data_IF_419427663757
#
_entry.id   IF_419427663757
#
_cell.length_a   1.000
_cell.length_b   1.000
_cell.length_c   1.000
_cell.angle_alpha   90.00
_cell.angle_beta   90.00
_cell.angle_gamma   90.00
#
_symmetry.space_group_name_H-M   'P 1'
#
loop_
_entity.id
_entity.type
_entity.pdbx_description
1 polymer ?
#
# COMPACT_ATOMS: atom_id res chain seq x y z
N UNK A 1 3.66 0.01 1.70
CA UNK A 1 3.90 -1.35 1.49
C UNK A 1 4.64 -1.94 2.99
N UNK A 2 4.12 -3.11 3.49
CA UNK A 2 4.79 -3.36 5.01
C UNK A 2 6.45 -3.75 4.31
N UNK A 3 7.17 -3.76 2.87
CA UNK A 3 8.30 -4.20 2.06
C UNK A 3 9.16 -3.00 2.31
N UNK A 4 8.16 -1.76 1.84
CA UNK A 4 8.54 -0.22 1.83
C UNK A 4 9.50 0.12 3.01
N UNK A 5 8.79 -0.26 4.42
CA UNK A 5 9.05 0.00 5.91
C UNK A 5 9.73 -0.88 6.33
N UNK A 6 10.09 -2.34 5.97
CA UNK A 6 11.02 -3.40 6.82
C UNK A 6 11.49 -3.87 5.89
N UNK A 7 13.16 -3.80 6.24
CA UNK A 7 13.98 -4.43 5.54
C UNK A 7 13.52 -6.03 5.72
N UNK A 8 13.42 -7.14 4.44
CA UNK A 8 13.59 -8.40 4.46
C UNK A 8 14.74 -8.66 3.43
N UNK A 9 15.54 -9.70 3.82
CA UNK A 9 16.47 -10.38 2.42
C UNK A 9 15.51 -10.99 1.33
N UNK A 10 16.38 -11.04 0.24
CA UNK A 10 15.87 -11.13 -1.28
C UNK A 10 14.99 -10.18 -1.51
N UNK A 11 14.75 -9.17 -0.78
CA UNK A 11 13.50 -8.36 -1.80
C UNK A 11 14.32 -7.01 -1.91
N UNK A 12 15.21 -6.49 -1.99
CA UNK A 12 16.05 -5.56 -2.35
C UNK A 12 15.08 -4.40 -2.97
N UNK A 13 15.50 -5.06 -4.75
CA UNK A 13 15.20 -3.88 -5.60
C UNK A 13 13.50 -4.05 -5.68
N UNK A 14 12.34 -4.66 -5.33
CA UNK A 14 11.13 -4.58 -4.95
C UNK A 14 11.22 -3.38 -3.80
N UNK A 15 12.04 -3.97 -2.39
CA UNK A 15 11.26 -2.97 -1.68
C UNK A 15 12.15 -1.54 -1.63
N UNK A 16 13.01 -1.39 -2.61
CA UNK A 16 13.71 -0.11 -2.74
C UNK A 16 12.55 0.49 -3.90
N UNK A 17 12.07 0.09 -4.83
CA UNK A 17 11.32 0.16 -5.57
C UNK A 17 9.68 0.59 -5.00
N UNK A 18 9.14 0.22 -4.15
CA UNK A 18 8.02 0.51 -3.38
C UNK A 18 7.90 1.56 -2.49
N UNK A 19 9.34 1.88 -1.71
CA UNK A 19 9.96 3.07 -0.96
C UNK A 19 9.69 4.30 -1.65
N UNK A 20 10.81 3.85 -2.84
CA UNK A 20 10.59 5.37 -4.37
C UNK A 20 9.12 5.50 -4.15
N UNK A 21 8.54 4.44 -4.83
CA UNK A 21 6.67 5.62 -5.38
C UNK A 21 6.36 5.74 -4.09
N UNK A 22 6.18 5.71 -2.64
CA UNK A 22 5.74 6.19 -1.71
C UNK A 22 5.97 7.90 -1.51
N UNK A 23 7.47 7.67 -1.77
CA UNK A 23 8.21 9.18 -1.53
C UNK A 23 7.38 10.01 -2.60
N UNK A 24 7.16 9.56 -4.16
CA UNK A 24 6.94 10.00 -5.48
C UNK A 24 5.22 10.64 -5.08
N UNK A 25 4.78 9.72 -4.56
CA UNK A 25 3.24 9.44 -4.35
C UNK A 25 2.62 10.77 -3.06
N UNK A 26 3.71 10.68 -2.32
CA UNK A 26 3.68 12.32 -0.67
C UNK A 26 4.32 13.45 -1.59
N UNK A 27 5.24 13.70 -1.96
CA UNK A 27 5.65 14.91 -3.30
C UNK A 27 4.58 15.26 -3.98
N UNK A 28 4.00 14.51 -4.92
CA UNK A 28 3.16 14.72 -5.83
C UNK A 28 1.26 15.12 -4.78
N UNK A 29 0.88 14.63 -3.94
CA UNK A 29 0.08 15.02 -2.56
C UNK A 29 0.00 15.94 -2.18
N UNK A 30 1.67 16.73 -1.75
CA UNK A 30 1.91 18.11 -1.23
C UNK A 30 2.09 18.76 -2.36
N UNK A 31 2.17 18.59 -3.62
CA UNK A 31 2.53 19.74 -4.58
C UNK A 31 0.49 19.77 -5.13
N UNK A 32 0.12 19.04 -4.76
CA UNK A 32 -1.48 18.83 -5.20
C UNK A 32 -2.53 19.32 -3.85
N UNK A 33 -2.17 19.68 -2.81
CA UNK A 33 -2.86 20.09 -1.36
C UNK A 33 -3.80 20.98 -1.30
N UNK A 34 -3.63 22.18 -2.70
CA UNK A 34 -4.80 22.98 -2.89
C UNK A 34 -5.56 22.61 -3.88
N UNK A 35 -6.26 21.33 -4.43
CA UNK A 35 -6.74 21.13 -5.43
C UNK A 35 -7.51 19.87 -4.95
N UNK A 36 -8.51 19.72 -5.51
CA UNK A 36 -9.82 18.10 -5.12
C UNK A 36 -9.05 17.32 -5.17
N UNK A 37 -8.28 16.73 -5.92
CA UNK A 37 -7.00 15.48 -6.23
C UNK A 37 -6.78 15.05 -4.87
N UNK A 38 -6.88 13.56 -4.93
CA UNK A 38 -6.50 13.12 -3.32
C UNK A 38 -5.37 11.99 -3.75
N UNK A 39 -3.60 11.91 -3.40
CA UNK A 39 -3.53 10.90 -3.90
C UNK A 39 -2.80 9.79 -2.77
N UNK A 40 -3.10 9.32 -2.61
CA UNK A 40 -2.43 7.77 -1.50
C UNK A 40 -1.86 7.07 -1.74
N UNK A 41 -1.20 6.36 -1.17
CA UNK A 41 -0.81 4.58 -1.58
C UNK A 41 -1.61 3.28 -0.80
N UNK A 42 -1.74 2.52 -1.49
CA UNK A 42 -2.26 1.19 -0.09
C UNK A 42 -1.27 0.33 -0.47
N UNK A 43 -1.36 -0.44 0.88
CA UNK A 43 -0.54 -1.81 1.33
C UNK A 43 -1.77 -2.33 1.35
N UNK A 44 -2.26 -3.49 0.15
CA UNK A 44 -2.75 -5.01 -0.03
C UNK A 44 -2.44 -5.22 1.49
N UNK A 45 -1.18 -5.45 1.55
CA UNK A 45 -1.19 -6.88 2.32
C UNK A 45 -0.38 -7.89 1.07
N UNK A 46 -0.55 -8.93 1.96
CA UNK A 46 -0.17 -10.70 1.52
C UNK A 46 -1.99 -10.73 0.78
N UNK A 47 -2.06 -11.04 -0.73
CA UNK A 47 -3.31 -11.88 -1.35
C UNK A 47 -3.00 -12.37 -2.37
N UNK A 48 -3.92 -13.34 -2.39
CA UNK A 48 -3.85 -14.41 -2.96
C UNK A 48 -3.47 -14.15 -4.18
N UNK A 49 -2.43 -14.39 -4.71
CA UNK A 49 -2.21 -13.67 -6.60
C UNK A 49 -0.96 -14.62 -6.87
N UNK A 50 -1.02 -15.14 -8.27
CA UNK A 50 0.04 -15.60 -8.54
C UNK A 50 1.41 -14.99 -8.19
N UNK A 51 1.43 -13.73 -8.49
CA UNK A 51 2.53 -13.25 -7.90
C UNK A 51 3.27 -13.60 -6.44
N UNK A 52 2.10 -13.36 -5.67
CA UNK A 52 2.36 -13.95 -4.04
C UNK A 52 2.94 -15.88 -4.43
N UNK A 53 2.36 -16.01 -5.07
CA UNK A 53 2.80 -17.57 -5.04
C UNK A 53 3.99 -17.88 -4.94
N UNK A 54 4.73 -16.55 -6.39
CA UNK A 54 6.17 -16.95 -6.97
C UNK A 54 6.70 -16.54 -6.25
N UNK A 55 6.47 -15.52 -5.33
CA UNK A 55 7.41 -14.74 -4.29
C UNK A 55 7.60 -15.57 -3.04
N UNK A 56 6.35 -16.04 -2.75
CA UNK A 56 6.32 -17.46 -1.29
C UNK A 56 5.61 -18.67 -1.47
N UNK A 57 6.63 -19.57 -2.47
CA UNK A 57 5.78 -20.94 -2.45
C UNK A 57 5.36 -21.74 -1.57
N UNK A 58 6.52 -22.08 -1.03
CA UNK A 58 5.94 -22.18 0.63
C UNK A 58 4.73 -21.73 1.34
N UNK A 59 4.07 -20.78 1.15
CA UNK A 59 3.20 -20.02 1.86
C UNK A 59 1.30 -20.94 1.38
N UNK A 60 0.61 -21.16 2.14
CA UNK A 60 -0.65 -21.78 2.26
C UNK A 60 -1.43 -20.62 1.56
N UNK A 61 -2.03 -20.58 0.04
CA UNK A 61 -2.82 -19.85 -0.34
C UNK A 61 -4.10 -19.50 0.42
N UNK A 62 -4.89 -20.66 1.13
CA UNK A 62 -6.24 -20.49 2.24
C UNK A 62 -6.08 -19.98 2.85
N UNK A 63 -4.56 -19.61 3.28
CA UNK A 63 -4.59 -18.34 4.45
C UNK A 63 -4.65 -17.13 3.92
N UNK A 64 -4.28 -16.72 2.74
CA UNK A 64 -4.32 -15.40 2.21
C UNK A 64 -5.86 -15.03 1.48
N UNK A 65 -5.94 -13.36 2.40
CA UNK A 65 -7.53 -12.96 1.68
C UNK A 65 -7.40 -12.98 0.09
N UNK A 66 -8.48 -13.03 -0.64
CA UNK A 66 -8.97 -12.93 -2.24
C UNK A 66 -8.75 -11.64 -2.75
N UNK A 67 -7.90 -11.34 -3.93
CA UNK A 67 -8.04 -9.98 -4.17
C UNK A 67 -9.78 -9.19 -4.04
N UNK A 68 -10.72 -9.76 -4.71
CA UNK A 68 -12.06 -9.66 -3.87
C UNK A 68 -12.20 -8.57 -2.89
N UNK A 69 -11.81 -9.60 -1.79
CA UNK A 69 -11.78 -9.30 -0.17
C UNK A 69 -10.97 -8.26 -0.04
N UNK A 70 -9.92 -7.65 -0.67
CA UNK A 70 -9.16 -6.72 -0.79
C UNK A 70 -9.53 -5.19 -1.42
N UNK A 71 -10.29 -5.73 -2.51
CA UNK A 71 -10.71 -4.96 -3.20
C UNK A 71 -12.06 -4.29 -2.69
N UNK A 72 -12.84 -4.97 -2.03
CA UNK A 72 -14.07 -3.97 -0.61
C UNK A 72 -13.14 -3.33 -0.36
N UNK A 73 -12.21 -3.67 0.51
CA UNK A 73 -11.78 -3.03 1.53
C UNK A 73 -11.17 -1.63 0.91
N UNK A 74 -10.68 -1.31 -0.62
CA UNK A 74 -9.96 -0.30 -0.79
C UNK A 74 -11.30 0.62 -2.09
N UNK A 75 -12.08 -0.05 -2.00
CA UNK A 75 -13.05 1.03 -2.81
C UNK A 75 -13.65 2.04 -2.49
N UNK A 76 -13.74 2.17 -1.10
CA UNK A 76 -13.85 3.61 -0.35
C UNK A 76 -12.88 4.67 -1.06
N UNK A 77 -11.86 4.35 -1.04
CA UNK A 77 -10.71 5.63 -1.80
C UNK A 77 -11.25 6.04 -2.46
N UNK A 78 -12.05 5.71 -3.48
CA UNK A 78 -12.55 6.25 -5.02
C UNK A 78 -13.50 7.18 -4.59
N UNK A 79 -13.93 7.40 -3.48
CA UNK A 79 -15.40 8.19 -2.88
C UNK A 79 -14.78 9.30 -3.66
N UNK A 80 -15.72 10.59 -3.73
CA UNK A 80 -15.46 11.83 -3.69
C UNK A 80 -15.27 12.24 -2.44
N UNK A 81 -16.08 11.74 -1.79
CA UNK A 81 -15.99 12.56 -0.33
C UNK A 81 -14.64 12.46 0.46
N UNK A 82 -13.56 11.59 0.03
CA UNK A 82 -12.33 11.13 0.44
C UNK A 82 -11.70 12.38 1.16
N UNK A 83 -10.84 12.78 1.73
CA UNK A 83 -10.05 13.68 2.46
C UNK A 83 -8.91 13.66 2.84
N UNK A 84 -8.33 12.18 3.12
CA UNK A 84 -7.12 11.89 2.95
C UNK A 84 -6.23 11.72 1.77
N UNK A 85 -4.93 12.39 1.52
CA UNK A 85 -3.96 13.01 0.74
C UNK A 85 -2.80 12.34 1.23
N UNK A 86 -1.68 11.82 0.52
CA UNK A 86 -0.32 11.97 1.39
C UNK A 86 -0.10 10.81 2.02
N UNK A 87 -1.12 10.13 2.28
CA UNK A 87 -1.30 8.68 3.26
C UNK A 87 -0.85 7.73 2.79
N UNK A 88 -1.08 6.40 3.88
CA UNK A 88 -1.05 5.02 3.45
C UNK A 88 -2.14 4.65 3.69
N UNK A 89 -2.91 3.47 3.10
CA UNK A 89 -3.96 2.99 3.74
C UNK A 89 -3.87 1.63 3.65
N UNK A 90 -3.90 1.20 4.65
CA UNK A 90 -3.42 -0.20 5.49
C UNK A 90 -4.59 -1.23 5.14
N UNK A 91 -4.73 -1.88 4.19
CA UNK A 91 -5.86 -3.39 3.99
C UNK A 91 -5.97 -4.05 5.25
N UNK A 92 -5.24 -4.43 5.65
CA UNK A 92 -4.85 -5.71 6.89
C UNK A 92 -5.48 -4.61 8.12
N UNK A 93 -5.30 -3.65 9.03
CA UNK A 93 -5.39 -2.88 9.29
C UNK A 93 -7.08 -1.88 9.50
N UNK A 94 -7.65 -1.75 8.12
CA UNK A 94 -8.48 -1.33 7.38
C UNK A 94 -8.85 0.37 7.48
N UNK A 95 -7.34 0.62 7.82
CA UNK A 95 -7.27 2.63 7.89
C UNK A 95 -5.92 2.96 7.47
N UNK A 96 -6.10 4.27 7.07
CA UNK A 96 -5.12 5.11 7.02
C UNK A 96 -3.73 5.13 8.29
N UNK A 97 -2.77 4.83 7.73
CA UNK A 97 -1.85 5.23 9.02
C UNK A 97 -0.83 6.40 7.87
N UNK A 98 -0.41 6.98 9.42
CA UNK A 98 0.92 8.39 8.97
C UNK A 98 2.50 8.00 8.41
N UNK A 99 3.05 8.31 8.19
CA UNK A 99 4.58 8.03 7.74
C UNK A 99 5.31 9.05 8.97
N UNK A 100 6.40 8.45 9.41
CA UNK A 100 7.07 8.78 10.46
C UNK A 100 8.08 9.09 9.83
N UNK A 101 9.12 10.07 10.18
CA UNK A 101 10.47 10.73 10.22
C UNK A 101 11.48 9.32 10.59
N UNK A 102 12.70 8.74 9.98
CA UNK A 102 13.45 8.51 11.33
C UNK A 102 13.23 9.25 12.44
N UNK A 103 13.60 8.65 14.00
CA UNK A 103 14.35 9.25 14.64
C UNK A 103 15.57 9.83 14.46
#
# INVERSE_FOLDING_TARGET
SSVAHVARPFWGAYAASKAALEMIARCWAEELKQTPIKINCVNPGATRTAMRAEAMPGEDPQNLPSPQEVAKKIIHLLSPDLKETGKLFNVRKNRFVDYHAPD
#
